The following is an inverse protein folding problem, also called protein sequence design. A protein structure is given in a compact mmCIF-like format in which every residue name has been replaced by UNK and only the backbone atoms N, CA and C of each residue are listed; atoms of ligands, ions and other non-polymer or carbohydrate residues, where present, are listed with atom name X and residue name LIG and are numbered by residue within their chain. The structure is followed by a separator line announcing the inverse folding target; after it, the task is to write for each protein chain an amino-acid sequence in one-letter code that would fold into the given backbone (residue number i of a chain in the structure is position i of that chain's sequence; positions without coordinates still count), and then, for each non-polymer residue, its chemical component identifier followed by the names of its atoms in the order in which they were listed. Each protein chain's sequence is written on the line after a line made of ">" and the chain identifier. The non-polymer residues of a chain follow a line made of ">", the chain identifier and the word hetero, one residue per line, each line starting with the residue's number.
data_IF_451774105629
#
_entry.id   IF_451774105629
#
_cell.length_a   1.000
_cell.length_b   1.000
_cell.length_c   1.000
_cell.angle_alpha   90.00
_cell.angle_beta   90.00
_cell.angle_gamma   90.00
#
_symmetry.space_group_name_H-M   'P 1'
#
loop_
_entity.id
_entity.type
_entity.pdbx_description
1 polymer ?
#
# COMPACT_ATOMS: atom_id res chain seq x y z
N UNK A 1 58.50 -40.84 7.03
CA UNK A 1 57.71 -41.23 6.35
C UNK A 1 56.48 -42.31 7.08
N UNK A 2 55.41 -42.18 6.97
CA UNK A 2 54.16 -42.65 7.29
C UNK A 2 52.93 -42.20 7.60
N UNK A 3 52.19 -41.50 7.08
CA UNK A 3 51.43 -40.63 6.96
C UNK A 3 50.32 -41.67 7.75
N UNK A 4 49.90 -41.98 8.87
CA UNK A 4 48.38 -42.19 9.82
C UNK A 4 47.19 -41.26 9.38
N UNK A 5 46.18 -41.59 8.76
CA UNK A 5 45.04 -42.05 8.26
C UNK A 5 44.40 -41.61 8.96
N UNK A 6 43.84 -41.09 10.65
CA UNK A 6 42.67 -41.43 11.29
C UNK A 6 42.03 -40.42 11.49
N UNK A 7 40.56 -41.10 10.65
CA UNK A 7 39.48 -40.69 10.71
C UNK A 7 39.27 -40.18 12.40
N UNK A 8 38.94 -39.18 12.69
CA UNK A 8 37.61 -38.54 13.98
C UNK A 8 36.23 -38.00 13.03
N UNK A 9 35.74 -39.06 12.71
CA UNK A 9 34.12 -39.29 12.58
C UNK A 9 33.60 -38.46 14.31
N UNK A 10 33.49 -37.14 13.83
CA UNK A 10 33.07 -36.36 15.59
C UNK A 10 31.37 -36.35 14.61
N UNK A 11 30.93 -37.13 15.54
CA UNK A 11 29.29 -37.68 15.49
C UNK A 11 27.98 -36.86 16.02
N UNK A 12 28.32 -35.19 15.80
CA UNK A 12 27.82 -34.19 16.45
C UNK A 12 27.48 -33.26 15.65
N UNK A 13 27.99 -33.00 14.22
CA UNK A 13 28.05 -32.09 13.89
C UNK A 13 27.25 -32.05 12.17
N UNK A 14 26.05 -33.40 12.21
CA UNK A 14 25.67 -33.28 10.87
C UNK A 14 24.04 -32.91 11.27
N UNK A 15 23.62 -33.30 12.31
CA UNK A 15 21.85 -32.49 12.44
C UNK A 15 21.67 -31.22 12.67
N UNK A 16 22.87 -30.54 13.30
CA UNK A 16 22.59 -28.87 12.93
C UNK A 16 23.07 -28.48 11.38
N UNK A 17 23.96 -28.73 10.80
CA UNK A 17 23.77 -28.41 9.87
C UNK A 17 22.77 -28.90 8.82
N UNK A 18 22.28 -30.05 8.54
CA UNK A 18 21.04 -30.54 7.82
C UNK A 18 19.59 -29.80 8.22
N UNK A 19 19.58 -29.06 9.72
CA UNK A 19 18.18 -28.49 10.27
C UNK A 19 18.95 -27.42 9.45
N UNK A 20 19.89 -26.52 9.78
CA UNK A 20 20.40 -25.36 9.14
C UNK A 20 20.28 -25.14 7.78
N UNK A 21 20.18 -25.95 7.14
CA UNK A 21 20.15 -26.04 5.48
C UNK A 21 18.57 -26.39 4.89
N UNK A 22 17.82 -26.82 5.43
CA UNK A 22 16.41 -27.09 5.16
C UNK A 22 15.30 -26.03 6.13
N UNK A 23 15.98 -25.75 6.90
CA UNK A 23 15.37 -24.56 7.88
C UNK A 23 16.08 -23.55 6.72
N UNK A 24 17.10 -22.68 6.03
CA UNK A 24 17.68 -21.76 5.51
C UNK A 24 16.65 -22.37 3.75
N UNK A 25 16.17 -23.20 3.39
CA UNK A 25 15.50 -23.06 2.37
C UNK A 25 14.32 -22.85 2.79
N UNK A 26 13.17 -22.77 3.53
CA UNK A 26 12.47 -22.10 3.55
C UNK A 26 12.55 -20.57 4.40
N UNK A 27 13.35 -20.49 4.65
CA UNK A 27 13.98 -18.61 4.87
C UNK A 27 14.50 -17.87 3.47
N UNK A 28 15.11 -18.81 2.51
CA UNK A 28 15.12 -18.14 1.33
C UNK A 28 14.28 -18.16 0.64
N UNK A 29 12.74 -18.33 0.88
CA UNK A 29 11.36 -18.13 -0.23
C UNK A 29 11.75 -16.91 -0.12
N UNK A 30 11.59 -16.74 -1.16
CA UNK A 30 11.36 -15.03 -1.86
C UNK A 30 9.59 -15.25 -2.27
N UNK A 31 8.78 -14.65 -1.93
CA UNK A 31 7.43 -14.74 -2.51
C UNK A 31 7.29 -14.19 -3.63
N UNK A 32 6.82 -14.59 -4.49
CA UNK A 32 6.52 -14.13 -5.59
C UNK A 32 5.16 -13.59 -5.98
N UNK A 33 5.53 -12.06 -5.88
CA UNK A 33 4.51 -11.21 -5.78
C UNK A 33 4.47 -10.28 -7.39
N UNK A 34 3.63 -10.70 -8.11
CA UNK A 34 3.17 -10.32 -9.24
C UNK A 34 2.20 -8.92 -9.45
N UNK A 35 2.62 -7.94 -9.84
CA UNK A 35 1.64 -6.68 -10.35
C UNK A 35 0.63 -7.32 -10.28
N UNK A 36 -0.68 -7.17 -10.32
CA UNK A 36 -1.94 -7.65 -10.25
C UNK A 36 -2.70 -6.50 -11.91
N UNK A 37 -2.84 -7.11 -13.19
CA UNK A 37 -3.50 -6.29 -13.90
C UNK A 37 -4.72 -5.80 -13.82
N UNK A 38 -4.68 -4.07 -13.46
CA UNK A 38 -5.93 -4.03 -13.29
C UNK A 38 -6.57 -3.20 -14.57
N UNK A 39 -7.14 -3.84 -15.51
CA UNK A 39 -7.73 -2.98 -16.71
C UNK A 39 -9.10 -2.39 -16.15
N UNK A 40 -9.64 -1.80 -15.27
CA UNK A 40 -10.44 -1.66 -14.64
C UNK A 40 -11.43 -2.84 -14.34
N UNK A 41 -10.85 -2.80 -12.65
CA UNK A 41 -11.84 -3.77 -12.06
C UNK A 41 -12.38 -2.46 -9.96
N UNK A 42 -13.85 -2.69 -10.10
CA UNK A 42 -14.30 -1.68 -9.46
C UNK A 42 -13.65 -2.62 -7.87
N UNK A 43 -12.80 -2.29 -7.76
CA UNK A 43 -12.00 -3.44 -6.78
C UNK A 43 -11.80 -2.74 -5.52
N UNK A 44 -13.17 -1.79 -4.92
CA UNK A 44 -13.37 -0.83 -3.56
C UNK A 44 -12.76 -2.40 -2.42
N UNK A 45 -12.74 -3.20 -2.56
CA UNK A 45 -12.33 -4.10 -1.87
C UNK A 45 -11.10 -4.21 -1.58
N UNK A 46 -10.05 -3.71 0.13
CA UNK A 46 -9.20 -3.89 0.34
C UNK A 46 -8.38 -4.92 0.22
N UNK A 47 -8.56 -6.19 0.05
CA UNK A 47 -7.92 -7.48 -0.21
C UNK A 47 -7.30 -7.56 -1.74
N UNK A 48 -7.55 -6.52 -2.32
CA UNK A 48 -7.34 -5.80 -3.54
C UNK A 48 -6.39 -5.33 -3.51
N UNK A 49 -5.09 -5.82 -3.21
CA UNK A 49 -3.90 -5.40 -3.17
C UNK A 49 -2.95 -4.95 -4.45
N UNK A 50 -2.21 -4.35 -4.67
CA UNK A 50 -1.79 -3.75 -6.23
C UNK A 50 -0.55 -5.03 -6.56
N UNK A 51 0.04 -5.94 -5.31
CA UNK A 51 0.59 -7.52 -6.61
C UNK A 51 -0.49 -8.63 -5.64
N UNK A 52 -0.47 -9.40 -6.33
CA UNK A 52 -1.01 -11.11 -5.73
C UNK A 52 0.23 -12.01 -5.57
N UNK A 53 0.18 -12.61 -4.29
CA UNK A 53 0.92 -13.55 -4.21
C UNK A 53 1.07 -15.17 -4.89
N UNK A 54 1.60 -15.53 -5.93
CA UNK A 54 1.30 -16.40 -6.55
C UNK A 54 2.27 -18.10 -6.82
N UNK A 55 3.51 -17.60 -5.75
CA UNK A 55 4.47 -18.80 -5.58
C UNK A 55 5.24 -18.30 -4.33
N UNK A 56 6.58 -19.27 -4.66
CA UNK A 56 7.40 -19.31 -3.66
C UNK A 56 8.79 -19.70 -4.45
N UNK A 57 9.66 -18.84 -4.56
CA UNK A 57 10.96 -19.08 -5.26
C UNK A 57 12.40 -19.32 -4.31
N UNK A 58 13.47 -20.12 -4.69
CA UNK A 58 14.58 -20.20 -4.12
C UNK A 58 15.66 -18.99 -5.17
N UNK A 59 15.58 -18.11 -4.13
CA UNK A 59 16.55 -17.06 -5.02
C UNK A 59 17.89 -16.55 -4.63
N UNK A 60 18.93 -16.90 -4.56
CA UNK A 60 20.32 -17.00 -4.16
C UNK A 60 20.70 -15.65 -3.92
N UNK A 61 20.57 -14.91 -4.89
CA UNK A 61 21.09 -13.40 -4.86
C UNK A 61 20.41 -12.53 -4.01
N UNK A 62 19.28 -12.60 -3.51
CA UNK A 62 18.36 -11.87 -3.31
C UNK A 62 18.04 -12.02 -1.51
N UNK A 63 18.49 -13.30 -1.06
CA UNK A 63 18.70 -14.19 -0.11
C UNK A 63 19.64 -13.27 0.88
N UNK A 64 20.93 -12.83 0.26
CA UNK A 64 22.05 -11.96 1.00
C UNK A 64 21.68 -10.52 1.35
N UNK A 65 20.63 -10.17 1.17
CA UNK A 65 20.02 -8.52 0.93
C UNK A 65 19.41 -9.07 2.42
N UNK A 66 19.82 -8.15 3.27
CA UNK A 66 20.13 -7.88 5.10
C UNK A 66 18.34 -7.52 5.03
N UNK A 67 17.68 -8.16 6.24
CA UNK A 67 16.59 -7.59 6.65
C UNK A 67 16.66 -6.29 7.55
N UNK A 68 16.37 -5.63 7.08
CA UNK A 68 15.54 -4.47 8.30
C UNK A 68 14.14 -4.06 7.93
N UNK A 69 13.34 -3.59 9.34
CA UNK A 69 12.18 -3.23 8.96
C UNK A 69 11.66 -1.75 7.82
N UNK A 70 12.30 -1.62 7.98
CA UNK A 70 11.98 -0.37 6.83
C UNK A 70 13.42 -0.32 5.45
N UNK A 71 13.38 -1.15 4.91
CA UNK A 71 14.03 -1.75 4.03
C UNK A 71 13.86 -0.20 3.27
N UNK A 72 15.81 0.11 2.41
CA UNK A 72 16.05 0.55 1.16
C UNK A 72 15.59 -0.15 -0.05
N UNK A 73 15.13 -1.02 -0.52
CA UNK A 73 14.95 -2.43 -1.37
C UNK A 73 13.88 -2.76 -0.98
N UNK A 74 13.13 -3.35 -2.36
CA UNK A 74 11.89 -4.14 -2.47
C UNK A 74 12.16 -5.06 -3.15
N UNK A 75 11.16 -5.82 -3.52
CA UNK A 75 11.11 -7.35 -4.15
C UNK A 75 10.11 -7.11 -4.97
N UNK A 76 9.74 -7.39 -6.35
CA UNK A 76 8.67 -7.60 -7.08
C UNK A 76 9.09 -8.50 -8.10
N UNK A 77 8.02 -8.52 -9.30
CA UNK A 77 8.07 -9.74 -10.64
C UNK A 77 7.65 -8.80 -11.57
N UNK A 78 8.60 -9.01 -12.34
CA UNK A 78 7.34 -8.58 -14.07
C UNK A 78 7.87 -10.12 -14.69
N UNK A 79 6.17 -11.02 -14.65
CA UNK A 79 6.45 -12.50 -14.91
C UNK A 79 7.46 -13.29 -14.30
N UNK A 80 8.43 -13.88 -14.87
CA UNK A 80 9.09 -14.60 -14.29
C UNK A 80 10.65 -14.12 -14.09
N UNK A 81 10.61 -12.88 -14.34
CA UNK A 81 11.68 -11.91 -14.21
C UNK A 81 11.61 -11.37 -12.54
N UNK A 82 12.29 -11.40 -11.72
CA UNK A 82 12.93 -11.12 -10.63
C UNK A 82 13.19 -10.00 -10.49
N UNK A 83 12.82 -8.44 -9.77
CA UNK A 83 13.77 -7.19 -9.57
C UNK A 83 13.52 -6.87 -8.27
N UNK A 84 15.09 -6.21 -8.16
CA UNK A 84 14.89 -5.75 -7.12
C UNK A 84 15.31 -4.13 -7.43
N UNK A 85 14.36 -3.51 -6.49
CA UNK A 85 14.13 -1.70 -6.53
C UNK A 85 14.69 -1.25 -5.14
N UNK A 86 14.98 -0.03 -5.71
CA UNK A 86 15.13 1.33 -4.77
C UNK A 86 13.86 1.32 -3.70
N UNK A 87 13.22 1.75 -3.00
CA UNK A 87 12.35 2.44 -2.46
C UNK A 87 12.48 3.52 -1.96
N UNK A 88 13.88 3.92 -1.98
CA UNK A 88 14.27 5.54 -1.56
C UNK A 88 15.45 5.59 -2.17
N UNK A 89 16.14 6.95 -2.37
CA UNK A 89 17.16 6.89 -2.57
C UNK A 89 18.42 6.32 -1.97
N UNK A 90 19.10 5.49 -1.80
CA UNK A 90 20.44 5.06 -1.38
C UNK A 90 21.51 6.01 -1.89
N UNK A 91 21.86 6.29 -0.47
CA UNK A 91 24.03 6.55 -0.77
C UNK A 91 24.87 5.53 -1.46
N UNK A 92 25.48 6.07 -1.82
CA UNK A 92 26.82 5.31 -1.92
C UNK A 92 27.36 4.90 -0.66
N UNK A 93 27.77 3.74 -1.08
CA UNK A 93 28.15 2.64 0.32
C UNK A 93 27.12 2.56 1.44
N UNK A 94 25.94 3.10 1.49
CA UNK A 94 24.70 2.49 2.18
C UNK A 94 24.52 0.95 1.64
N UNK A 95 24.44 0.45 2.80
CA UNK A 95 23.99 -1.20 2.62
C UNK A 95 22.80 -1.29 1.99
N UNK A 96 22.24 -2.16 0.97
CA UNK A 96 21.03 -2.52 0.16
C UNK A 96 20.35 -3.55 1.44
N UNK A 97 19.20 -3.04 1.97
CA UNK A 97 18.37 -3.51 2.82
C UNK A 97 16.95 -3.97 2.58
N UNK A 98 16.07 -5.35 2.85
CA UNK A 98 14.69 -5.01 2.57
C UNK A 98 14.06 -5.91 3.70
N UNK A 99 12.90 -5.64 3.52
CA UNK A 99 11.90 -6.28 4.60
C UNK A 99 11.56 -7.82 4.06
N UNK A 100 11.51 -8.67 4.91
CA UNK A 100 11.78 -9.89 4.63
C UNK A 100 10.16 -10.03 5.14
N UNK A 101 9.27 -9.54 5.74
CA UNK A 101 7.98 -9.55 6.42
C UNK A 101 7.47 -8.54 5.81
N UNK A 102 5.86 -8.99 5.29
CA UNK A 102 5.11 -7.62 5.03
C UNK A 102 4.26 -6.87 6.12
N UNK A 103 4.04 -5.37 6.15
CA UNK A 103 2.70 -5.26 6.47
C UNK A 103 2.41 -5.28 7.75
N UNK A 104 3.35 -5.81 8.87
CA UNK A 104 2.92 -5.97 10.44
C UNK A 104 3.02 -4.81 11.40
N UNK A 105 2.17 -4.13 12.21
CA UNK A 105 2.40 -3.85 13.40
C UNK A 105 3.60 -4.00 14.40
N UNK A 106 4.01 -3.47 14.91
CA UNK A 106 5.26 -3.70 15.52
C UNK A 106 5.34 -4.48 16.63
N UNK A 107 3.49 -5.28 17.27
CA UNK A 107 3.63 -6.26 18.36
C UNK A 107 3.64 -7.18 17.79
N UNK A 108 3.78 -7.77 16.49
CA UNK A 108 3.91 -9.05 15.97
C UNK A 108 5.15 -9.34 14.89
N UNK A 109 5.86 -8.14 14.87
CA UNK A 109 6.95 -8.22 14.44
C UNK A 109 8.02 -8.53 14.99
N UNK A 110 8.57 -8.57 15.96
CA UNK A 110 9.35 -8.92 16.51
C UNK A 110 9.55 -11.06 16.68
N UNK A 111 8.71 -11.39 17.17
CA UNK A 111 7.95 -12.52 17.27
C UNK A 111 8.15 -13.07 16.03
N UNK A 112 7.71 -12.14 14.96
CA UNK A 112 7.87 -12.81 13.47
C UNK A 112 9.55 -12.94 12.82
N UNK A 113 9.99 -12.11 13.29
CA UNK A 113 11.35 -12.09 12.72
C UNK A 113 12.24 -12.99 13.69
N UNK A 114 11.90 -12.67 14.84
CA UNK A 114 12.62 -13.47 15.73
C UNK A 114 12.60 -15.19 15.25
N UNK A 115 11.35 -15.78 14.73
CA UNK A 115 11.27 -17.22 14.31
C UNK A 115 11.84 -17.42 12.87
N UNK A 116 12.14 -16.01 12.33
CA UNK A 116 12.77 -16.20 10.71
C UNK A 116 14.12 -15.99 10.76
N UNK A 117 14.61 -15.68 11.17
CA UNK A 117 16.40 -14.92 11.45
C UNK A 117 16.83 -15.81 12.83
N UNK A 118 16.16 -16.63 13.17
CA UNK A 118 17.01 -16.68 15.12
C UNK A 118 17.29 -15.86 16.02
N UNK A 119 17.17 -14.45 15.66
CA UNK A 119 17.48 -12.61 16.53
C UNK A 119 16.28 -12.00 16.03
N UNK A 120 16.19 -10.94 17.30
CA UNK A 120 15.63 -10.04 17.30
C UNK A 120 16.12 -9.00 16.04
N UNK A 121 14.82 -7.90 15.74
CA UNK A 121 15.70 -7.03 15.04
C UNK A 121 15.89 -5.58 15.86
N UNK A 122 17.09 -4.80 15.46
CA UNK A 122 17.40 -4.02 16.44
C UNK A 122 17.58 -2.40 15.31
N UNK A 123 17.02 -2.36 14.37
CA UNK A 123 16.24 -1.51 13.34
C UNK A 123 15.55 0.05 13.99
N UNK A 124 15.84 1.10 13.59
CA UNK A 124 15.13 2.49 14.21
C UNK A 124 13.80 2.29 14.16
N UNK A 125 12.93 0.99 13.74
CA UNK A 125 11.86 1.23 13.91
C UNK A 125 11.64 0.31 14.86
N UNK A 126 11.81 -0.92 15.30
CA UNK A 126 12.10 -1.25 16.17
C UNK A 126 12.25 -1.33 17.60
N UNK A 127 13.79 -0.33 17.02
CA UNK A 127 14.12 0.59 18.69
C UNK A 127 13.43 2.24 19.10
N UNK A 128 12.02 2.38 18.22
CA UNK A 128 11.41 3.53 18.25
C UNK A 128 10.48 3.03 19.27
N UNK A 129 10.50 4.43 20.40
CA UNK A 129 9.58 4.55 21.05
C UNK A 129 8.37 4.91 20.94
N UNK A 130 8.03 4.36 19.79
CA UNK A 130 6.71 5.25 18.95
C UNK A 130 5.61 3.62 18.94
N UNK A 131 6.00 2.96 20.13
CA UNK A 131 4.69 2.16 20.68
C UNK A 131 3.51 2.62 21.12
N UNK A 132 2.63 2.41 20.15
CA UNK A 132 1.48 2.58 21.07
C UNK A 132 1.36 1.86 22.70
N UNK A 133 0.47 2.89 23.59
CA UNK A 133 0.33 2.36 24.61
C UNK A 133 -0.10 1.13 25.03
N UNK A 134 0.18 0.34 25.83
CA UNK A 134 -0.28 -1.14 25.38
C UNK A 134 -1.72 -1.43 25.55
N UNK A 135 -2.81 -0.82 26.35
CA UNK A 135 -4.21 -0.64 25.97
C UNK A 135 -4.69 -0.59 24.70
N UNK A 136 -4.07 0.97 23.90
CA UNK A 136 -4.43 0.49 22.43
C UNK A 136 -3.45 -0.41 21.29
N UNK A 137 -2.51 -0.54 22.22
CA UNK A 137 -2.16 -1.81 20.97
C UNK A 137 -2.76 -3.15 21.26
N UNK A 138 -2.85 -3.47 22.15
CA UNK A 138 -3.62 -4.43 22.57
C UNK A 138 -5.38 -4.78 21.61
N UNK A 139 -5.80 -3.56 21.89
CA UNK A 139 -7.32 -3.17 21.28
C UNK A 139 -6.95 -2.86 19.46
N UNK A 140 -5.87 -2.42 18.93
CA UNK A 140 -5.46 -2.34 17.74
C UNK A 140 -5.45 -4.21 16.91
N UNK A 141 -4.43 -4.54 17.74
CA UNK A 141 -4.07 -5.87 17.63
C UNK A 141 -5.65 -7.00 17.44
N UNK A 142 -6.20 -7.05 18.60
CA UNK A 142 -7.83 -7.86 18.46
C UNK A 142 -8.69 -7.49 17.53
N UNK A 143 -8.46 -6.15 17.09
CA UNK A 143 -9.47 -6.01 15.85
C UNK A 143 -8.72 -6.35 14.03
N UNK A 144 -7.24 -6.11 14.55
CA UNK A 144 -6.39 -6.96 13.13
C UNK A 144 -7.16 -8.61 12.99
N UNK A 145 -7.42 -9.11 14.15
CA UNK A 145 -7.78 -10.83 13.97
C UNK A 145 -9.28 -10.38 13.67
N UNK A 146 -9.98 -9.77 13.36
CA UNK A 146 -11.55 -10.02 13.24
C UNK A 146 -11.32 -10.07 11.70
N UNK A 147 -12.00 -11.58 11.46
CA UNK A 147 -11.99 -11.57 9.40
C UNK A 147 -13.47 -10.56 9.31
N UNK A 148 -13.25 -10.41 7.89
CA UNK A 148 -14.32 -9.49 6.92
C UNK A 148 -15.72 -9.57 7.30
N UNK A 149 -16.13 -10.77 7.48
CA UNK A 149 -17.66 -10.82 7.66
C UNK A 149 -18.01 -9.87 9.49
N UNK A 150 -17.35 -10.58 9.96
CA UNK A 150 -17.35 -9.79 11.31
C UNK A 150 -17.16 -8.10 11.90
N UNK A 151 -16.62 -7.62 11.06
CA UNK A 151 -16.10 -6.28 10.62
C UNK A 151 -17.59 -5.57 11.11
N UNK A 152 -18.61 -5.41 10.10
CA UNK A 152 -19.25 -4.59 10.54
C UNK A 152 -20.16 -4.13 11.80
N UNK A 153 -20.45 -5.46 12.57
CA UNK A 153 -20.59 -5.36 13.94
C UNK A 153 -19.45 -5.35 14.85
N UNK A 154 -17.86 -4.37 14.41
CA UNK A 154 -17.09 -3.85 15.24
C UNK A 154 -16.53 -2.38 14.81
N UNK A 155 -17.81 -1.86 13.57
CA UNK A 155 -16.69 -0.60 13.19
C UNK A 155 -17.47 0.63 14.11
N UNK A 156 -18.00 0.47 15.44
CA UNK A 156 -17.64 1.47 16.29
C UNK A 156 -16.83 1.26 17.19
N UNK A 157 -16.60 0.06 17.47
CA UNK A 157 -14.95 -0.20 18.51
C UNK A 157 -14.04 0.13 17.54
N UNK A 158 -13.55 -0.45 15.94
CA UNK A 158 -12.71 0.44 15.32
C UNK A 158 -12.69 2.12 15.30
N UNK A 159 -13.63 2.74 15.13
CA UNK A 159 -13.87 4.36 14.96
C UNK A 159 -13.44 4.70 16.54
N UNK A 160 -13.62 4.14 17.44
CA UNK A 160 -13.84 4.20 18.93
C UNK A 160 -12.06 4.37 18.73
N UNK A 161 -11.30 3.07 18.99
CA UNK A 161 -9.74 2.88 18.45
C UNK A 161 -8.95 4.06 18.08
N UNK A 162 -9.90 4.10 17.01
CA UNK A 162 -8.83 5.25 15.82
C UNK A 162 -8.47 6.37 16.51
N UNK A 163 -9.69 7.12 17.07
CA UNK A 163 -10.25 8.48 17.55
C UNK A 163 -9.21 8.54 18.86
N UNK A 164 -9.47 7.14 19.96
CA UNK A 164 -8.34 7.25 21.18
C UNK A 164 -6.94 6.75 20.53
N UNK A 165 -6.27 6.11 19.84
CA UNK A 165 -5.18 6.58 19.53
C UNK A 165 -4.57 8.10 18.44
N UNK A 166 -5.65 8.84 18.06
CA UNK A 166 -5.19 9.89 17.52
C UNK A 166 -5.16 10.99 18.52
N UNK A 167 -5.88 10.99 19.66
CA UNK A 167 -6.31 11.56 20.75
C UNK A 167 -4.95 11.35 21.81
N UNK A 168 -4.43 10.11 21.93
CA UNK A 168 -2.92 10.23 22.29
C UNK A 168 -1.45 10.36 21.40
N UNK A 169 -1.94 11.02 20.33
CA UNK A 169 -0.59 11.90 19.42
C UNK A 169 -0.14 10.42 18.79
N UNK A 170 -0.87 9.35 18.14
CA UNK A 170 -0.23 8.40 17.19
C UNK A 170 -1.32 7.91 15.96
N UNK A 171 -1.29 9.37 15.41
CA UNK A 171 -2.46 9.35 14.70
C UNK A 171 -2.12 9.00 13.43
N UNK A 172 -0.65 8.90 12.85
CA UNK A 172 -0.14 8.75 12.16
C UNK A 172 0.40 6.95 12.05
N UNK A 173 0.38 6.26 12.91
CA UNK A 173 0.91 4.91 13.14
C UNK A 173 0.52 4.13 12.24
N UNK A 174 0.76 3.14 12.26
CA UNK A 174 0.55 1.98 11.39
C UNK A 174 -0.89 1.32 11.56
N UNK A 175 -0.98 1.44 13.39
CA UNK A 175 -1.96 0.34 13.43
C UNK A 175 -3.12 1.73 13.32
N UNK A 176 -3.12 2.98 12.93
CA UNK A 176 -4.36 3.81 12.45
C UNK A 176 -4.62 3.49 10.60
N UNK A 177 -3.34 3.79 10.33
CA UNK A 177 -3.49 3.04 9.29
C UNK A 177 -4.75 2.06 8.76
N UNK A 178 -3.90 1.04 9.37
CA UNK A 178 -4.81 -0.25 9.49
C UNK A 178 -6.03 -0.04 9.89
N UNK A 179 -6.66 0.22 11.13
CA UNK A 179 -7.90 0.49 11.43
C UNK A 179 -8.84 1.29 10.81
N UNK A 180 -7.92 2.48 9.56
CA UNK A 180 -8.98 2.85 8.88
C UNK A 180 -8.78 2.34 7.54
N UNK A 181 -7.97 1.03 7.64
CA UNK A 181 -8.94 0.10 6.44
C UNK A 181 -9.61 -0.69 6.92
N UNK A 182 -9.41 -1.05 7.87
CA UNK A 182 -10.65 -2.34 8.67
C UNK A 182 -12.11 -0.87 8.49
N UNK A 183 -12.20 0.41 9.41
CA UNK A 183 -13.30 0.76 8.75
C UNK A 183 -13.71 1.36 7.21
N UNK A 184 -12.68 1.19 6.54
CA UNK A 184 -13.60 1.72 4.92
C UNK A 184 -13.93 -0.05 4.89
N UNK A 185 -13.60 -1.13 5.23
CA UNK A 185 -14.23 -2.39 5.15
C UNK A 185 -15.43 -2.68 5.49
N UNK A 186 -15.73 -2.18 6.46
CA UNK A 186 -16.65 -2.16 7.39
C UNK A 186 -18.14 -1.28 6.81
N UNK A 187 -17.73 -0.34 6.03
CA UNK A 187 -18.56 0.92 5.70
C UNK A 187 -18.91 0.05 4.13
N UNK A 188 -17.94 -0.48 3.65
CA UNK A 188 -18.59 -0.62 1.84
C UNK A 188 -19.46 -2.63 2.06
N UNK A 189 -19.33 -3.25 3.02
CA UNK A 189 -20.12 -3.95 3.48
C UNK A 189 -21.56 -3.78 4.26
N UNK A 190 -21.42 -2.24 4.75
CA UNK A 190 -22.94 -1.48 5.13
C UNK A 190 -23.48 -0.72 3.82
N UNK A 191 -22.72 -0.80 2.81
CA UNK A 191 -23.27 0.09 1.59
C UNK A 191 -23.16 1.14 1.93
N UNK A 192 -22.45 2.07 2.73
CA UNK A 192 -21.46 3.16 2.96
C UNK A 192 -20.22 3.81 2.02
N UNK A 193 -20.79 3.89 1.14
CA UNK A 193 -19.66 4.03 -0.08
C UNK A 193 -18.90 5.50 0.69
N UNK A 194 -19.48 6.46 1.13
CA UNK A 194 -19.32 8.02 1.15
C UNK A 194 -18.33 8.08 2.60
N UNK A 195 -18.51 7.06 3.57
CA UNK A 195 -17.90 6.87 4.69
C UNK A 195 -16.56 6.09 4.29
N UNK A 196 -16.92 4.99 3.36
CA UNK A 196 -15.40 4.30 3.47
C UNK A 196 -14.46 5.09 2.13
N UNK A 197 -14.42 5.94 1.55
CA UNK A 197 -13.90 7.05 0.40
C UNK A 197 -13.47 7.95 1.57
N UNK A 198 -14.06 8.38 2.80
CA UNK A 198 -13.59 8.94 3.59
C UNK A 198 -12.31 8.93 3.81
N UNK A 199 -12.92 7.57 4.41
CA UNK A 199 -11.29 6.50 5.07
C UNK A 199 -9.77 6.15 4.31
N UNK A 200 -10.22 6.03 2.78
CA UNK A 200 -9.06 6.15 1.89
C UNK A 200 -8.75 6.95 1.58
N UNK A 201 -9.11 8.63 1.68
CA UNK A 201 -8.58 9.84 1.35
C UNK A 201 -7.72 9.82 2.65
N UNK A 202 -8.11 9.70 4.04
CA UNK A 202 -7.28 9.85 5.29
C UNK A 202 -6.19 9.10 5.00
N UNK A 203 -6.37 7.60 4.62
CA UNK A 203 -5.15 6.76 4.86
C UNK A 203 -3.87 7.83 3.77
N UNK A 204 -4.52 7.67 2.67
CA UNK A 204 -3.19 8.24 1.31
C UNK A 204 -2.73 9.27 2.09
N UNK A 205 -3.75 10.71 2.11
CA UNK A 205 -2.90 12.12 2.23
C UNK A 205 -2.73 12.40 3.91
N UNK A 206 -3.35 11.60 4.99
CA UNK A 206 -2.85 12.20 6.13
C UNK A 206 -1.85 10.79 7.08
N UNK A 207 -2.24 9.91 6.77
CA UNK A 207 -1.76 8.81 7.62
C UNK A 207 -0.19 7.96 7.32
N UNK A 208 -0.53 8.16 5.96
CA UNK A 208 0.80 7.56 4.75
C UNK A 208 1.56 8.34 5.13
N UNK A 209 1.81 9.63 4.24
CA UNK A 209 2.09 10.21 4.66
C UNK A 209 3.53 10.71 5.63
N UNK A 210 3.03 10.63 6.53
CA UNK A 210 3.13 11.08 7.82
C UNK A 210 3.59 9.98 9.03
N UNK A 211 3.96 8.73 8.61
CA UNK A 211 4.32 7.38 9.34
C UNK A 211 5.68 7.21 9.25
N UNK A 212 6.43 7.69 10.71
CA UNK A 212 7.49 7.00 11.05
C UNK A 212 8.08 5.61 10.79
N UNK A 213 9.17 5.58 10.14
CA UNK A 213 9.87 6.46 9.67
C UNK A 213 8.87 6.91 8.24
N UNK A 214 8.98 7.82 7.49
CA UNK A 214 7.95 8.57 6.28
C UNK A 214 8.07 7.29 5.34
N UNK A 215 9.34 6.47 5.19
CA UNK A 215 9.40 5.57 4.03
C UNK A 215 9.03 4.18 4.60
N UNK A 216 8.25 3.51 5.43
CA UNK A 216 8.21 2.29 6.32
C UNK A 216 7.11 1.03 5.24
N UNK A 217 6.40 2.70 4.56
CA UNK A 217 5.26 2.25 3.79
C UNK A 217 5.96 1.39 2.71
N UNK A 218 5.87 0.07 2.20
CA UNK A 218 6.14 -0.23 1.01
C UNK A 218 5.47 0.79 -0.11
N UNK A 219 5.89 0.75 -1.57
CA UNK A 219 5.38 1.51 -2.46
C UNK A 219 4.66 0.77 -3.01
N UNK A 220 4.32 -0.25 -2.95
CA UNK A 220 3.43 -1.63 -3.48
C UNK A 220 2.05 -1.21 -2.35
N UNK A 221 2.34 -1.06 -1.27
CA UNK A 221 1.11 -0.48 -0.40
C UNK A 221 0.57 0.78 -0.35
N UNK A 222 1.21 1.60 -0.66
CA UNK A 222 0.74 3.26 -0.86
C UNK A 222 0.50 2.97 -2.58
N UNK A 223 0.33 2.68 -3.16
CA UNK A 223 0.09 2.38 -4.51
C UNK A 223 -1.31 1.56 -4.64
N UNK A 224 -1.12 0.54 -3.54
CA UNK A 224 -2.66 -0.08 -3.45
C UNK A 224 -3.37 0.66 -2.94
N UNK A 225 -3.46 1.87 -1.85
CA UNK A 225 -4.30 2.48 -1.15
C UNK A 225 -4.72 3.63 -2.84
N UNK A 226 -3.87 4.27 -3.58
CA UNK A 226 -3.95 5.21 -4.57
C UNK A 226 -4.51 4.47 -5.95
N UNK A 227 -4.58 3.17 -6.11
CA UNK A 227 -5.29 2.50 -6.50
C UNK A 227 -7.20 2.64 -6.06
N UNK A 228 -7.37 2.33 -4.62
CA UNK A 228 -8.59 2.39 -4.58
C UNK A 228 -9.40 3.84 -4.41
N UNK A 229 -8.58 4.97 -3.99
CA UNK A 229 -8.51 6.13 -4.36
C UNK A 229 -9.05 6.54 -6.01
N UNK A 230 -8.53 5.93 -6.96
CA UNK A 230 -8.92 6.41 -8.13
C UNK A 230 -10.26 4.80 -8.62
N UNK A 231 -10.44 4.46 -8.15
CA UNK A 231 -11.91 2.95 -8.09
C UNK A 231 -13.03 4.31 -7.37
N UNK A 232 -12.46 4.97 -6.01
CA UNK A 232 -13.54 5.82 -5.68
C UNK A 232 -14.38 6.85 -5.89
N UNK A 233 -13.49 7.43 -7.11
CA UNK A 233 -13.46 8.46 -7.73
C UNK A 233 -13.64 8.48 -9.41
N UNK A 234 -13.72 7.15 -9.71
CA UNK A 234 -14.40 6.75 -11.28
C UNK A 234 -15.58 7.51 -11.42
N UNK A 235 -16.18 7.69 -12.51
CA UNK A 235 -17.07 8.86 -12.85
C UNK A 235 -18.00 7.10 -12.92
N UNK A 236 -19.26 6.75 -12.30
CA UNK A 236 -19.83 5.87 -12.30
C UNK A 236 -20.47 5.21 -13.30
N UNK A 237 -20.20 4.20 -13.83
CA UNK A 237 -20.68 3.66 -14.77
C UNK A 237 -21.62 2.76 -13.87
N UNK A 238 -22.16 3.14 -12.79
CA UNK A 238 -22.77 2.13 -11.85
C UNK A 238 -24.22 1.64 -11.95
N UNK A 239 -24.49 1.13 -13.23
CA UNK A 239 -25.70 0.03 -13.35
C UNK A 239 -25.33 -0.98 -12.81
N UNK A 240 -24.59 -1.31 -11.33
CA UNK A 240 -24.54 -2.60 -10.53
C UNK A 240 -25.79 -2.36 -9.52
N UNK A 241 -26.96 -2.90 -9.42
CA UNK A 241 -27.93 -2.95 -8.27
C UNK A 241 -27.58 -3.72 -7.48
N UNK A 242 -26.31 -4.56 -7.17
CA UNK A 242 -26.37 -4.97 -5.82
C UNK A 242 -25.28 -3.90 -4.64
N UNK A 243 -24.59 -2.90 -5.66
CA UNK A 243 -24.02 -1.75 -4.54
C UNK A 243 -25.02 -1.07 -3.64
N UNK A 244 -25.49 -1.35 -2.38
CA UNK A 244 -26.15 -0.27 -1.47
C UNK A 244 -25.99 1.40 -1.98
N UNK A 245 -26.71 1.86 -2.36
CA UNK A 245 -26.39 3.37 -2.49
C UNK A 245 -26.77 4.40 -1.21
N UNK A 246 -25.48 4.38 -0.33
CA UNK A 246 -25.66 5.58 0.31
C UNK A 246 -24.87 6.93 -0.36
N UNK A 247 -26.45 8.36 -0.45
CA UNK A 247 -25.95 8.89 -1.32
C UNK A 247 -24.88 9.67 -1.07
N UNK A 248 -23.66 9.75 -1.81
CA UNK A 248 -22.64 10.90 -1.76
C UNK A 248 -23.28 12.20 -2.35
N UNK A 249 -23.30 13.47 -1.78
CA UNK A 249 -23.68 14.51 -2.26
C UNK A 249 -23.40 15.29 -3.26
N UNK A 250 -24.43 15.26 -4.43
CA UNK A 250 -24.03 15.50 -6.02
C UNK A 250 -22.58 16.48 -6.11
N UNK A 251 -22.42 17.53 -5.30
CA UNK A 251 -21.53 18.37 -5.37
C UNK A 251 -20.00 17.48 -5.28
N UNK A 252 -19.95 16.64 -4.22
CA UNK A 252 -19.21 15.70 -4.01
C UNK A 252 -18.28 14.39 -4.84
N UNK A 253 -19.85 14.00 -5.80
CA UNK A 253 -19.55 13.28 -6.84
C UNK A 253 -19.04 13.96 -7.30
N UNK A 254 -19.32 15.38 -7.74
CA UNK A 254 -18.84 16.43 -9.43
C UNK A 254 -17.15 16.37 -9.07
N UNK A 255 -16.98 17.11 -7.30
CA UNK A 255 -15.52 16.74 -7.24
C UNK A 255 -14.38 15.74 -7.34
N UNK A 256 -15.31 14.48 -7.02
CA UNK A 256 -14.66 13.18 -6.92
C UNK A 256 -14.47 13.25 -8.92
N UNK A 257 -14.95 12.84 -9.65
CA UNK A 257 -15.15 12.88 -11.35
C UNK A 257 -14.01 13.87 -11.72
N UNK A 258 -14.26 14.73 -10.93
CA UNK A 258 -13.39 16.47 -11.80
C UNK A 258 -11.68 15.89 -11.38
N UNK A 259 -11.28 15.23 -10.05
CA UNK A 259 -10.14 15.12 -9.52
C UNK A 259 -9.54 13.63 -10.14
N UNK A 260 -10.67 12.46 -10.91
CA UNK A 260 -10.37 11.33 -11.56
C UNK A 260 -8.85 11.02 -12.39
N UNK A 261 -9.20 11.97 -13.21
CA UNK A 261 -7.91 11.70 -14.39
C UNK A 261 -6.43 12.21 -13.81
N UNK A 262 -6.30 13.33 -12.73
CA UNK A 262 -5.37 13.54 -12.14
C UNK A 262 -4.71 12.53 -11.25
N UNK A 263 -6.15 11.73 -10.60
CA UNK A 263 -5.28 10.78 -9.86
C UNK A 263 -5.12 9.32 -10.37
N UNK A 264 -5.64 9.30 -11.34
CA UNK A 264 -5.22 7.87 -12.74
C UNK A 264 -4.18 8.26 -12.94
N UNK A 265 -3.85 9.56 -13.46
CA UNK A 265 -2.45 9.44 -14.20
C UNK A 265 -1.61 9.68 -13.27
N UNK A 266 -1.76 9.78 -11.63
CA UNK A 266 -0.25 9.86 -10.97
C UNK A 266 -0.40 8.31 -10.59
N UNK A 267 -1.15 7.38 -10.40
CA UNK A 267 -1.49 6.25 -10.39
C UNK A 267 -0.48 5.78 -11.31
N UNK A 268 -0.14 5.67 -12.81
CA UNK A 268 0.20 5.12 -13.96
C UNK A 268 1.54 5.83 -13.50
N UNK A 269 1.93 6.72 -12.91
CA UNK A 269 3.42 7.52 -12.72
C UNK A 269 4.11 6.67 -11.69
N UNK A 270 2.87 5.97 -10.88
CA UNK A 270 3.57 5.39 -9.63
C UNK A 270 3.46 4.03 -9.60
N UNK A 271 2.90 3.28 -10.55
CA UNK A 271 3.13 1.74 -11.08
C UNK A 271 4.03 2.13 -12.09
N UNK A 272 5.28 2.81 -12.95
CA UNK A 272 5.72 3.28 -13.48
C UNK A 272 7.01 3.02 -12.63
N UNK A 273 7.55 3.91 -11.85
CA UNK A 273 8.47 3.96 -10.88
C UNK A 273 8.56 2.69 -9.85
N UNK A 274 7.46 1.83 -9.45
CA UNK A 274 7.09 0.89 -8.57
C UNK A 274 7.68 -0.58 -9.47
N UNK A 275 7.47 -0.38 -10.85
CA UNK A 275 7.42 -1.58 -11.26
C UNK A 275 8.08 -1.61 -12.43
N UNK A 276 8.39 -0.12 -13.38
CA UNK A 276 8.84 -0.28 -14.61
C UNK A 276 8.03 0.42 -15.56
N UNK A 277 8.77 1.44 -16.44
CA UNK A 277 7.70 2.05 -17.58
C UNK A 277 7.53 1.09 -18.73
N UNK A 278 8.30 0.23 -18.58
CA UNK A 278 8.31 -1.27 -19.82
C UNK A 278 7.85 -2.27 -19.00
N UNK A 279 7.22 -2.78 -17.86
CA UNK A 279 6.50 -3.61 -17.07
C UNK A 279 5.21 -4.14 -17.47
N UNK A 280 4.36 -5.20 -17.96
CA UNK A 280 3.33 -5.22 -18.66
C UNK A 280 2.02 -4.06 -17.73
N UNK A 281 1.85 -4.29 -16.59
CA UNK A 281 1.19 -3.47 -15.60
C UNK A 281 1.16 -1.89 -16.13
N UNK A 282 2.54 -1.55 -15.85
CA UNK A 282 2.50 -0.07 -16.28
C UNK A 282 2.15 0.41 -18.04
N UNK A 283 2.15 -0.43 -19.18
CA UNK A 283 1.71 -0.10 -20.82
C UNK A 283 0.25 -0.44 -20.04
N UNK A 284 -0.37 -1.88 -19.65
CA UNK A 284 -1.95 -1.61 -19.20
C UNK A 284 -2.53 -0.49 -18.77
N UNK A 285 -1.95 0.05 -17.75
CA UNK A 285 -2.22 0.78 -17.11
C UNK A 285 -2.42 2.40 -17.40
N UNK A 286 -1.49 2.50 -18.80
CA UNK A 286 -0.98 3.48 -19.30
C UNK A 286 -2.03 3.65 -20.50
N UNK A 287 -1.83 2.12 -20.85
CA UNK A 287 -3.07 2.37 -22.27
C UNK A 287 -4.46 2.41 -21.78
N UNK A 288 -5.23 1.81 -20.90
CA UNK A 288 -6.29 2.34 -20.13
C UNK A 288 -6.79 3.66 -19.96
N UNK A 289 -5.82 4.38 -19.44
CA UNK A 289 -5.99 5.66 -18.93
C UNK A 289 -6.32 6.66 -20.14
N UNK A 290 -5.09 6.13 -21.02
CA UNK A 290 -5.51 6.76 -22.35
C UNK A 290 -6.69 6.54 -23.38
N UNK A 291 -7.45 5.39 -23.29
CA UNK A 291 -8.67 4.68 -23.72
C UNK A 291 -9.84 5.36 -22.90
N UNK A 292 -9.43 5.66 -21.74
CA UNK A 292 -10.82 6.64 -20.75
C UNK A 292 -10.77 7.60 -20.98
N UNK A 293 -9.68 8.66 -21.24
CA UNK A 293 -9.70 10.35 -21.07
C UNK A 293 -9.90 10.25 -22.59
N UNK A 294 -9.85 9.83 -23.80
CA UNK A 294 -10.08 9.68 -25.10
C UNK A 294 -11.84 9.62 -25.05
N UNK A 295 -12.29 8.25 -24.24
CA UNK A 295 -13.98 8.70 -24.40
C UNK A 295 -14.37 9.60 -23.56
N UNK A 296 -13.59 10.01 -22.24
CA UNK A 296 -14.51 11.02 -21.88
C UNK A 296 -14.46 12.04 -22.48
N UNK A 297 -13.34 12.60 -23.45
CA UNK A 297 -13.66 13.31 -24.05
C UNK A 297 -14.64 13.64 -25.53
N UNK A 298 -14.35 12.26 -26.53
CA UNK A 298 -16.10 12.02 -27.01
C UNK A 298 -17.05 12.26 -26.40
N UNK A 299 -17.51 11.69 -25.63
CA UNK A 299 -18.97 12.05 -24.78
C UNK A 299 -19.44 13.32 -24.53
N UNK A 300 -17.99 14.12 -24.06
CA UNK A 300 -18.25 15.79 -23.92
C UNK A 300 -18.31 16.33 -25.45
N UNK A 301 -18.08 16.28 -26.35
CA UNK A 301 -18.28 16.39 -27.42
C UNK A 301 -19.72 16.26 -27.89
N UNK A 302 -19.98 14.85 -27.64
CA UNK A 302 -21.64 14.69 -28.04
C UNK A 302 -22.29 15.15 -28.05
N UNK A 303 -22.32 15.27 -25.94
CA UNK A 303 -23.10 16.20 -25.54
C UNK A 303 -23.37 17.52 -25.52
N UNK A 304 -22.38 18.73 -26.23
CA UNK A 304 -22.15 19.79 -26.74
C UNK A 304 -21.30 20.87 -25.51
N UNK A 305 -21.12 19.46 -24.30
CA UNK A 305 -20.20 20.17 -23.40
C UNK A 305 -18.90 20.73 -23.30
N UNK A 306 -18.38 20.97 -24.61
CA UNK A 306 -17.03 21.14 -25.19
C UNK A 306 -16.24 19.97 -25.13
N UNK A 307 -15.32 19.90 -25.40
CA UNK A 307 -14.10 18.61 -25.28
C UNK A 307 -13.19 18.54 -24.03
N UNK A 308 -13.25 17.67 -23.36
CA UNK A 308 -12.52 16.91 -22.37
C UNK A 308 -11.24 17.28 -22.50
N UNK A 309 -9.99 17.37 -22.58
CA UNK A 309 -8.87 17.15 -23.16
C UNK A 309 -8.28 17.52 -21.80
N UNK A 310 -7.65 16.05 -21.30
CA UNK A 310 -6.57 15.84 -19.93
C UNK A 310 -5.56 16.75 -20.39
N UNK A 311 -5.29 17.62 -19.49
CA UNK A 311 -3.89 18.38 -19.53
C UNK A 311 -3.25 17.90 -18.08
N UNK A 312 -1.91 17.59 -17.95
CA UNK A 312 -0.95 17.35 -17.00
C UNK A 312 -0.90 18.60 -15.90
N UNK A 313 -0.77 18.43 -14.71
CA UNK A 313 -0.93 19.21 -14.11
C UNK A 313 0.34 19.96 -14.06
N UNK A 314 1.64 19.76 -14.32
CA UNK A 314 3.00 19.66 -14.43
C UNK A 314 3.05 21.27 -15.75
N UNK A 315 1.88 20.84 -17.35
CA UNK A 315 1.88 21.53 -18.00
C UNK A 315 0.74 22.68 -17.72
N UNK A 316 -0.26 23.13 -16.80
CA UNK A 316 -0.89 24.37 -16.63
C UNK A 316 -1.26 24.32 -15.09
N UNK A 317 -1.27 25.72 -14.95
CA UNK A 317 -1.18 26.16 -13.13
C UNK A 317 -2.85 26.99 -13.09
N UNK A 318 -3.91 26.50 -14.19
CA UNK A 318 -5.12 26.67 -13.73
C UNK A 318 -5.72 25.07 -13.32
N UNK A 319 -5.23 24.09 -14.13
CA UNK A 319 -5.29 22.92 -14.07
C UNK A 319 -4.86 22.31 -12.79
N UNK A 320 -3.50 22.84 -12.17
CA UNK A 320 -3.02 22.91 -11.02
C UNK A 320 -3.86 23.60 -9.93
N UNK A 321 -4.46 24.45 -9.76
CA UNK A 321 -5.02 25.27 -9.05
C UNK A 321 -6.52 24.40 -8.75
N UNK A 322 -7.14 24.31 -10.03
CA UNK A 322 -8.13 23.81 -9.90
C UNK A 322 -8.65 22.17 -8.69
N UNK A 323 -7.18 21.16 -9.61
CA UNK A 323 -7.23 20.20 -8.64
C UNK A 323 -6.87 19.96 -7.28
N UNK A 324 -6.07 21.37 -6.51
CA UNK A 324 -6.30 21.44 -4.98
C UNK A 324 -6.96 22.05 -4.96
N UNK A 325 -7.87 22.79 -5.53
CA UNK A 325 -9.31 23.58 -4.81
C UNK A 325 -10.31 21.89 -4.65
N UNK A 326 -10.23 21.52 -5.57
CA UNK A 326 -11.37 20.38 -5.43
C UNK A 326 -10.65 19.25 -4.56
N UNK A 327 -9.29 18.66 -4.63
CA UNK A 327 -9.23 17.89 -3.35
C UNK A 327 -8.95 18.76 -1.92
N UNK A 328 -8.80 19.90 -1.77
CA UNK A 328 -8.79 20.37 -0.62
C UNK A 328 -10.49 20.37 -0.02
N UNK A 329 -11.63 20.64 -0.78
CA UNK A 329 -13.14 20.40 -0.76
C UNK A 329 -13.35 18.93 0.18
N UNK A 330 -12.92 17.94 -0.51
CA UNK A 330 -12.56 16.46 -0.53
C UNK A 330 -12.49 16.32 0.56
N UNK A 331 -11.13 16.54 0.92
CA UNK A 331 -10.35 16.95 2.24
C UNK A 331 -11.69 17.46 3.64
N UNK A 332 -11.72 18.25 3.44
CA UNK A 332 -12.92 19.14 4.76
C UNK A 332 -14.01 18.13 4.34
N UNK A 333 -14.55 17.56 3.43
CA UNK A 333 -15.82 17.03 3.80
C UNK A 333 -15.39 15.88 4.23
N UNK A 334 -13.96 14.88 3.99
CA UNK A 334 -13.36 13.58 4.79
C UNK A 334 -13.55 14.00 6.20
N UNK A 335 -13.21 14.91 6.19
CA UNK A 335 -13.15 15.82 8.12
C UNK A 335 -12.07 15.70 8.30
N UNK A 336 -11.17 16.37 7.39
CA UNK A 336 -9.43 16.57 7.22
C UNK A 336 -9.32 17.86 6.54
N UNK A 337 -8.49 18.51 7.16
CA UNK A 337 -7.74 20.04 7.83
C UNK A 337 -7.43 20.18 5.45
N UNK A 338 -7.24 21.29 5.20
CA UNK A 338 -6.87 21.59 3.69
C UNK A 338 -5.10 21.42 4.01
N UNK A 339 -4.23 21.06 3.08
CA UNK A 339 -3.75 20.37 2.48
C UNK A 339 -2.88 21.72 1.50
N UNK A 340 -1.65 21.79 1.43
CA UNK A 340 -0.83 22.00 0.35
C UNK A 340 -0.98 22.12 -0.85
N UNK A 341 -0.03 22.77 -1.97
CA UNK A 341 -0.64 22.13 -3.50
C UNK A 341 1.03 21.18 -3.48
N UNK A 342 1.62 21.33 -2.56
CA UNK A 342 2.95 20.36 -2.02
C UNK A 342 2.63 18.99 -1.81
N UNK A 343 2.06 19.30 -0.52
CA UNK A 343 1.87 17.79 0.25
C UNK A 343 0.20 16.98 -0.99
N UNK A 344 -0.67 17.70 -1.85
CA UNK A 344 -1.16 16.86 -2.39
C UNK A 344 -0.52 16.77 -3.82
N UNK A 345 0.39 17.15 -3.66
CA UNK A 345 0.77 16.75 -5.22
C UNK A 345 2.44 15.87 -4.80
N UNK A 346 2.70 15.37 -3.88
CA UNK A 346 3.67 14.65 -3.14
C UNK A 346 4.07 13.42 -4.13
N UNK A 347 4.95 13.58 -4.78
CA UNK A 347 5.46 11.99 -5.52
C UNK A 347 4.50 12.56 -7.22
N UNK A 348 3.91 13.43 -7.55
CA UNK A 348 3.30 13.17 -9.00
C UNK A 348 4.25 14.08 -9.80
#
# INVERSE_FOLDING_TARGET
>A
MKANTGLLYGKNLLPMIYNCKIGTFQHNQVQVRLPRLKGDTRALYPQVVATVDVARVVEPFVSIIHHTCNGNAYVTFNGNELQLRAARDIAAWEEITRSWIAGWTAGPRQPMINRLLGRNCSCSLCSSTQTLPQRLAGRASSLEEVGPDKLPGKLSEVQRTISDIEKDGFGHSLSVRFLHKLAMIAFLMNGNEAEAFKHCIKIYYVVEPKIPPPEYISPQDRLSTLYRLCCFAAPMEIDDPEVGTVEVPPKMMALMTGSWAHLRYKLVKEIEKCFGADSAVAMVEKSDFEDKTALIDDTNRIHGEGGFRYVPLAESQMAREKFVEQMNELLVWAGVGKLSADELLAGS
#
